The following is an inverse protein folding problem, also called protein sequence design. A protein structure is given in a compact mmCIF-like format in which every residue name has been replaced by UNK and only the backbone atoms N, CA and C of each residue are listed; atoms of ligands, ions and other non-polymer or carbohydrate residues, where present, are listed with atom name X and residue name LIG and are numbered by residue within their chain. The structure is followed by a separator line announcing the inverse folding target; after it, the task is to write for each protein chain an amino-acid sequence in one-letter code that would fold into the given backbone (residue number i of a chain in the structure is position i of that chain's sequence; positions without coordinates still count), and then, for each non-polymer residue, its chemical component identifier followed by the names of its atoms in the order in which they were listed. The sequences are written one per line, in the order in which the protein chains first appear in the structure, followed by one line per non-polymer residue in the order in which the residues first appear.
data_IF_942500417729
#
_entry.id   IF_942500417729
#
_cell.length_a   1.000
_cell.length_b   1.000
_cell.length_c   1.000
_cell.angle_alpha   90.00
_cell.angle_beta   90.00
_cell.angle_gamma   90.00
#
_symmetry.space_group_name_H-M   'P 1'
#
loop_
_entity.id
_entity.type
_entity.pdbx_description
1 polymer ?
#
# COMPACT_ATOMS: atom_id res chain seq x y z
N UNK A 1 37.73 12.30 -6.24
CA UNK A 1 37.48 11.79 -6.90
C UNK A 1 37.50 10.63 -5.59
N UNK A 2 36.43 10.26 -5.45
CA UNK A 2 35.55 8.95 -4.53
C UNK A 2 34.41 8.47 -4.72
N UNK A 3 34.29 7.55 -5.84
CA UNK A 3 32.77 7.42 -5.90
C UNK A 3 33.10 5.77 -4.90
N UNK A 4 32.70 5.62 -3.98
CA UNK A 4 32.16 4.70 -2.88
C UNK A 4 30.73 4.37 -3.42
N UNK A 5 30.84 3.10 -3.54
CA UNK A 5 29.58 2.59 -4.29
C UNK A 5 28.56 2.79 -2.47
N UNK A 6 28.00 3.58 -2.97
CA UNK A 6 26.72 4.07 -1.89
C UNK A 6 25.59 3.27 -1.47
N UNK A 7 25.39 2.26 -2.37
CA UNK A 7 24.61 1.08 -2.50
C UNK A 7 24.62 0.06 -1.18
N UNK A 8 24.00 0.18 -0.44
CA UNK A 8 23.62 -0.48 1.10
C UNK A 8 23.29 -1.90 0.14
N UNK A 9 23.81 -2.71 0.97
CA UNK A 9 23.83 -4.24 0.38
C UNK A 9 22.37 -5.05 0.46
N UNK A 10 22.06 -5.71 -0.17
CA UNK A 10 20.53 -5.99 0.02
C UNK A 10 20.40 -6.80 1.52
N UNK A 11 21.39 -7.05 2.17
CA UNK A 11 21.48 -7.69 3.49
C UNK A 11 21.65 -6.57 4.32
N UNK A 12 21.93 -5.17 4.32
CA UNK A 12 21.89 -4.22 5.29
C UNK A 12 19.86 -3.84 4.94
N UNK A 13 19.65 -4.04 3.67
CA UNK A 13 17.98 -3.02 3.59
C UNK A 13 17.21 -3.70 4.01
N UNK A 14 17.18 -5.45 4.40
CA UNK A 14 16.31 -6.70 4.67
C UNK A 14 16.17 -6.57 6.39
N UNK A 15 17.94 -6.28 6.87
CA UNK A 15 17.90 -5.96 7.98
C UNK A 15 16.91 -5.20 8.51
N UNK A 16 17.21 -3.81 8.00
CA UNK A 16 15.96 -2.50 8.17
C UNK A 16 14.60 -2.99 7.86
N UNK A 17 14.06 -3.58 6.86
CA UNK A 17 12.89 -4.08 6.61
C UNK A 17 12.56 -4.27 7.74
N UNK A 18 13.51 -6.15 8.14
CA UNK A 18 12.76 -6.50 9.53
C UNK A 18 12.99 -5.56 10.97
N UNK A 19 13.76 -5.37 10.85
CA UNK A 19 13.91 -4.05 12.26
C UNK A 19 12.53 -3.52 12.75
N UNK A 20 11.89 -2.61 11.13
CA UNK A 20 10.74 -2.14 11.19
C UNK A 20 9.39 -3.10 11.37
N UNK A 21 9.31 -4.40 10.80
CA UNK A 21 8.74 -4.81 10.65
C UNK A 21 8.29 -5.62 12.17
N UNK A 22 9.21 -5.51 12.97
CA UNK A 22 9.13 -6.51 14.62
C UNK A 22 8.80 -5.34 15.11
N UNK A 23 9.01 -3.68 15.02
CA UNK A 23 8.90 -2.63 15.81
C UNK A 23 7.42 -2.34 15.46
N UNK A 24 6.32 -2.64 14.39
CA UNK A 24 5.56 -2.59 13.97
C UNK A 24 4.60 -3.58 14.22
N UNK A 25 5.21 -4.70 14.47
CA UNK A 25 4.32 -6.20 14.89
C UNK A 25 4.23 -5.81 16.88
N UNK A 26 5.32 -5.69 17.38
CA UNK A 26 5.39 -5.11 18.94
C UNK A 26 4.17 -4.52 19.44
N UNK A 27 3.18 -3.66 18.57
CA UNK A 27 1.89 -2.83 18.70
C UNK A 27 0.88 -3.64 18.19
N UNK A 28 1.21 -4.10 16.45
CA UNK A 28 0.03 -4.01 15.81
C UNK A 28 -0.25 -6.34 16.57
N UNK A 29 -0.02 -6.88 17.23
CA UNK A 29 -0.48 -8.13 17.76
C UNK A 29 -1.10 -9.12 16.64
N UNK A 30 -0.85 -10.05 16.72
CA UNK A 30 -1.56 -11.36 16.14
C UNK A 30 -1.64 -11.11 14.54
N UNK A 31 -1.19 -10.16 13.96
CA UNK A 31 -1.17 -9.80 12.42
C UNK A 31 -0.41 -9.68 11.78
N UNK A 32 0.90 -10.60 11.54
CA UNK A 32 1.89 -10.04 10.82
C UNK A 32 1.82 -10.22 9.08
N UNK A 33 0.53 -10.79 8.93
CA UNK A 33 0.14 -10.63 7.15
C UNK A 33 0.09 -9.46 6.68
N UNK A 34 -1.00 -8.70 8.02
CA UNK A 34 -1.26 -7.36 7.38
C UNK A 34 0.12 -6.60 7.66
N UNK A 35 0.80 -6.58 8.83
CA UNK A 35 1.60 -5.72 8.54
C UNK A 35 3.08 -6.06 7.53
N UNK A 36 2.53 -7.16 6.79
CA UNK A 36 3.77 -7.62 5.81
C UNK A 36 3.13 -6.90 4.53
N UNK A 37 1.94 -6.99 4.52
CA UNK A 37 1.53 -6.17 3.12
C UNK A 37 1.37 -4.98 3.36
N UNK A 38 1.41 -4.10 4.48
CA UNK A 38 1.66 -2.71 4.34
C UNK A 38 2.92 -2.52 4.04
N UNK A 39 3.59 -2.89 4.87
CA UNK A 39 5.67 -3.10 4.18
C UNK A 39 5.40 -2.78 2.87
N UNK A 40 5.00 -4.32 2.46
CA UNK A 40 4.72 -4.40 0.81
C UNK A 40 4.44 -3.26 0.21
N UNK A 41 3.43 -2.46 0.49
CA UNK A 41 2.55 -1.65 -0.39
C UNK A 41 3.44 -0.21 -0.34
N UNK A 42 4.12 0.16 1.13
CA UNK A 42 4.92 0.99 1.23
C UNK A 42 6.37 0.88 0.16
N UNK A 43 7.09 -0.44 0.26
CA UNK A 43 8.17 -0.10 -0.54
C UNK A 43 7.79 -0.53 -1.94
N UNK A 44 6.38 -0.70 -2.39
CA UNK A 44 6.41 -0.66 -3.52
C UNK A 44 5.64 0.49 -4.11
N UNK A 45 6.01 1.69 -3.12
CA UNK A 45 5.50 3.02 -3.63
C UNK A 45 3.83 3.21 -4.28
N UNK A 46 3.14 2.43 -3.43
CA UNK A 46 1.76 1.93 -3.27
C UNK A 46 1.31 2.73 -2.39
N UNK A 47 -0.65 2.84 -2.48
CA UNK A 47 -1.54 2.95 -1.13
C UNK A 47 -1.85 1.88 -0.50
N UNK A 48 -2.55 1.83 0.81
CA UNK A 48 -3.51 1.01 1.37
C UNK A 48 -4.67 1.13 1.89
N UNK A 49 -5.45 0.57 0.77
CA UNK A 49 -7.20 0.48 1.94
C UNK A 49 -7.45 -0.37 2.99
N UNK A 50 -8.02 -0.16 3.83
CA UNK A 50 -8.46 -0.84 4.92
C UNK A 50 -9.12 -0.68 5.21
N UNK A 51 -10.40 -2.08 4.66
CA UNK A 51 -11.43 -2.56 4.88
C UNK A 51 -12.29 -3.31 6.31
N UNK A 52 -12.59 -2.49 7.43
CA UNK A 52 -13.23 -3.39 8.23
C UNK A 52 -14.24 -2.64 8.92
N UNK A 53 -14.61 -3.20 10.19
CA UNK A 53 -15.61 -2.55 11.10
C UNK A 53 -14.87 -1.55 12.27
N UNK A 54 -15.63 -0.89 12.39
CA UNK A 54 -14.89 -0.06 13.60
C UNK A 54 -14.19 -0.19 14.80
N UNK A 55 -13.18 0.17 15.30
CA UNK A 55 -12.48 -0.10 16.40
C UNK A 55 -11.63 -1.30 16.52
N UNK A 56 -11.07 -2.08 15.49
CA UNK A 56 -10.07 -2.82 15.44
C UNK A 56 -8.97 -2.52 15.05
N UNK A 57 -8.24 -1.29 15.26
CA UNK A 57 -6.81 -0.94 15.31
C UNK A 57 -6.73 -0.55 13.96
N UNK A 58 -6.98 0.05 12.91
CA UNK A 58 -6.82 0.57 11.40
C UNK A 58 -6.44 1.79 11.56
N UNK A 59 -6.34 2.75 12.18
CA UNK A 59 -5.53 3.95 12.59
C UNK A 59 -4.19 3.97 13.49
N UNK A 60 -4.53 2.86 13.93
CA UNK A 60 -2.97 2.37 14.74
C UNK A 60 -1.70 1.76 13.97
N UNK A 61 -2.35 1.05 13.08
CA UNK A 61 -1.50 0.33 11.92
C UNK A 61 -0.55 1.31 11.36
N UNK A 62 -0.96 2.26 10.67
CA UNK A 62 -0.51 3.49 9.99
C UNK A 62 0.05 4.37 10.66
N UNK A 63 -0.41 4.82 12.17
CA UNK A 63 0.56 5.48 13.08
C UNK A 63 2.00 4.91 13.34
N UNK A 64 1.86 3.40 13.77
CA UNK A 64 2.68 2.79 14.27
C UNK A 64 4.22 2.13 13.05
N UNK A 65 3.71 2.05 12.01
CA UNK A 65 4.32 2.36 10.56
C UNK A 65 4.69 3.80 10.62
N UNK A 66 4.71 4.99 10.50
CA UNK A 66 5.18 6.12 10.42
C UNK A 66 6.00 6.34 11.94
N UNK A 67 5.76 5.92 12.83
CA UNK A 67 6.34 5.73 13.90
C UNK A 67 7.56 5.48 13.82
N UNK A 68 8.11 3.98 13.81
CA UNK A 68 8.69 2.96 13.22
C UNK A 68 9.95 3.90 12.23
N UNK A 69 9.43 4.34 11.56
CA UNK A 69 10.56 5.05 10.64
C UNK A 69 10.66 5.96 10.49
N UNK A 70 10.50 6.87 11.56
CA UNK A 70 10.65 8.09 11.76
C UNK A 70 9.64 9.02 10.70
N UNK A 71 8.54 8.89 9.74
CA UNK A 71 8.16 9.67 8.81
C UNK A 71 7.01 10.74 9.73
N UNK A 72 6.77 11.86 9.03
CA UNK A 72 5.57 12.81 9.03
C UNK A 72 4.31 11.96 8.93
N UNK A 73 3.16 12.07 9.87
CA UNK A 73 2.20 11.67 9.72
C UNK A 73 1.40 12.54 9.86
N UNK A 74 -0.08 13.04 8.78
CA UNK A 74 -1.09 13.48 8.79
C UNK A 74 -2.29 12.71 8.92
N UNK A 75 -3.53 13.03 9.60
CA UNK A 75 -4.74 12.39 9.89
C UNK A 75 -5.58 13.41 9.22
N UNK A 76 -6.72 12.81 8.48
CA UNK A 76 -7.83 13.53 7.63
C UNK A 76 -8.86 12.65 8.40
N UNK A 77 -9.62 12.96 9.09
CA UNK A 77 -11.16 12.19 9.39
C UNK A 77 -12.03 13.04 8.22
N UNK A 78 -12.89 12.37 7.40
CA UNK A 78 -13.55 12.50 6.07
C UNK A 78 -14.79 12.23 6.90
N UNK A 79 -15.19 13.79 6.53
CA UNK A 79 -17.12 13.50 7.04
C UNK A 79 -17.92 14.90 5.58
N UNK A 80 -18.59 14.58 5.74
CA UNK A 80 -19.30 15.21 4.54
C UNK A 80 -19.16 16.89 4.00
N UNK A 81 -19.03 17.47 5.32
CA UNK A 81 -18.41 19.02 5.13
C UNK A 81 -16.89 19.05 4.96
N UNK A 82 -16.39 17.98 4.79
CA UNK A 82 -14.63 18.50 4.21
C UNK A 82 -14.80 18.90 3.29
N UNK A 83 -13.75 19.63 2.85
CA UNK A 83 -13.56 20.33 1.62
C UNK A 83 -12.46 19.73 1.01
N UNK A 84 -12.18 19.67 -0.61
CA UNK A 84 -10.93 19.46 -1.17
C UNK A 84 -9.40 19.98 -0.61
N UNK A 85 -9.88 21.45 -0.53
CA UNK A 85 -9.07 22.51 0.19
C UNK A 85 -8.28 21.89 1.69
N UNK A 86 -8.98 21.40 2.45
CA UNK A 86 -8.69 20.89 3.64
C UNK A 86 -7.65 19.81 3.19
N UNK A 87 -7.72 19.15 2.33
CA UNK A 87 -6.75 17.92 2.02
C UNK A 87 -5.47 18.79 1.14
N UNK A 88 -5.52 19.80 0.26
CA UNK A 88 -4.80 20.20 -0.95
C UNK A 88 -4.04 21.06 -0.37
N UNK A 89 -4.43 21.93 0.36
CA UNK A 89 -3.91 23.39 0.94
C UNK A 89 -4.44 24.47 -0.31
N UNK A 90 -4.62 25.58 0.57
CA UNK A 90 -5.21 26.83 -0.17
C UNK A 90 -4.40 27.45 -0.43
N UNK A 91 -4.09 28.97 -0.82
CA UNK A 91 -3.64 29.97 -1.24
C UNK A 91 -3.55 31.61 -0.29
N UNK A 92 -3.41 31.68 0.62
CA UNK A 92 -3.68 32.65 0.97
C UNK A 92 -3.25 33.99 1.25
N UNK A 93 -3.81 35.40 0.95
CA UNK A 93 -2.96 36.28 0.53
C UNK A 93 -2.63 37.11 2.06
N UNK A 94 -1.32 37.13 2.11
CA UNK A 94 -1.03 38.20 2.99
C UNK A 94 -0.86 39.37 2.86
N UNK A 95 -1.69 40.38 4.08
CA UNK A 95 -1.84 41.66 3.57
C UNK A 95 -0.38 42.30 3.82
N UNK A 96 0.52 42.10 4.79
CA UNK A 96 1.55 42.49 4.97
C UNK A 96 2.71 42.38 3.99
N UNK A 97 2.89 41.23 3.61
CA UNK A 97 3.51 40.87 2.12
C UNK A 97 2.83 41.39 0.98
N UNK A 98 1.93 41.40 0.83
CA UNK A 98 0.93 41.76 -0.28
C UNK A 98 1.06 41.01 -1.23
N UNK A 99 1.32 39.48 -0.96
CA UNK A 99 1.28 38.56 -1.92
C UNK A 99 0.37 36.85 -1.25
N UNK A 100 -0.03 36.15 -2.39
CA UNK A 100 -0.38 34.83 -1.76
C UNK A 100 0.64 33.84 -1.50
N UNK A 101 0.32 33.23 -0.09
CA UNK A 101 1.12 32.17 0.27
C UNK A 101 0.34 31.10 0.74
N UNK A 102 0.77 30.08 0.06
CA UNK A 102 0.58 28.49 -0.03
C UNK A 102 0.47 27.90 1.67
N UNK A 103 -0.55 27.44 1.94
CA UNK A 103 -0.60 26.93 3.24
C UNK A 103 -1.11 25.50 2.24
N UNK A 104 0.01 24.52 3.00
CA UNK A 104 -0.12 22.96 2.57
C UNK A 104 -1.12 22.75 3.18
N UNK A 105 -2.04 21.57 2.70
CA UNK A 105 -3.03 20.91 3.65
C UNK A 105 -2.58 19.63 3.88
N UNK A 106 -3.57 18.45 4.66
CA UNK A 106 -2.95 17.80 4.87
C UNK A 106 -2.28 16.50 4.22
N UNK A 107 -2.49 16.48 3.18
CA UNK A 107 -1.70 15.56 1.93
C UNK A 107 -0.12 15.83 2.37
N UNK A 108 0.45 17.02 2.38
CA UNK A 108 1.83 17.14 2.46
C UNK A 108 2.33 16.21 3.89
N UNK A 109 2.19 14.97 3.79
CA UNK A 109 3.13 13.93 5.04
C UNK A 109 3.60 13.14 4.10
N UNK A 110 4.46 12.71 4.83
CA UNK A 110 5.29 11.46 3.78
C UNK A 110 3.90 9.73 4.20
N UNK A 111 3.71 9.95 5.57
CA UNK A 111 2.16 8.98 5.80
C UNK A 111 1.06 9.93 6.06
N UNK A 112 0.13 9.66 5.18
CA UNK A 112 -1.76 10.35 5.38
C UNK A 112 -2.45 9.13 5.63
N UNK A 113 -3.28 9.30 6.79
CA UNK A 113 -4.34 8.67 7.02
C UNK A 113 -5.76 9.02 6.69
N UNK A 114 -6.68 8.61 5.79
CA UNK A 114 -7.69 9.18 5.53
C UNK A 114 -8.91 8.19 6.17
N UNK A 115 -9.62 8.42 7.40
CA UNK A 115 -10.14 7.92 7.94
C UNK A 115 -11.79 8.08 7.35
N UNK A 116 -12.32 6.88 6.97
CA UNK A 116 -13.41 6.50 6.61
C UNK A 116 -14.00 7.75 5.53
N UNK A 117 -12.88 6.98 4.67
CA UNK A 117 -12.73 8.07 3.08
C UNK A 117 -14.32 7.90 2.38
N UNK A 118 -15.10 7.46 2.83
CA UNK A 118 -16.55 6.91 2.13
C UNK A 118 -17.67 7.81 2.74
N UNK A 119 -16.83 8.86 3.53
CA UNK A 119 -18.10 9.83 4.34
C UNK A 119 -18.14 11.10 3.73
N UNK A 120 -16.97 11.47 3.00
CA UNK A 120 -16.57 12.58 2.16
C UNK A 120 -17.22 12.54 0.73
N UNK A 121 -17.74 13.56 0.09
CA UNK A 121 -18.13 13.95 -0.97
C UNK A 121 -17.45 13.12 -1.92
N UNK A 122 -17.72 12.85 -3.53
CA UNK A 122 -16.90 12.55 -4.25
C UNK A 122 -16.15 13.00 -4.52
N UNK A 123 -16.25 14.58 -4.51
CA UNK A 123 -15.27 15.81 -4.65
C UNK A 123 -14.04 15.99 -3.90
N UNK A 124 -14.27 15.57 -2.82
CA UNK A 124 -13.17 15.67 -1.85
C UNK A 124 -12.55 14.29 -2.33
N UNK A 125 -13.24 13.07 -1.93
CA UNK A 125 -12.46 11.79 -2.36
C UNK A 125 -11.56 11.66 -3.50
N UNK A 126 -12.11 12.34 -4.61
CA UNK A 126 -11.11 12.68 -5.98
C UNK A 126 -10.01 13.35 -5.50
N UNK A 127 -9.82 14.51 -4.84
CA UNK A 127 -8.76 15.73 -4.21
C UNK A 127 -7.87 14.82 -4.07
N UNK A 128 -7.81 13.86 -2.89
CA UNK A 128 -7.00 12.67 -2.15
C UNK A 128 -6.62 11.98 -3.34
N UNK A 129 -7.61 11.37 -4.47
CA UNK A 129 -6.72 10.20 -4.91
C UNK A 129 -6.13 10.78 -5.78
N UNK A 130 -6.44 11.88 -6.68
CA UNK A 130 -5.55 12.78 -8.14
C UNK A 130 -4.34 12.73 -7.18
N UNK A 131 -4.08 13.44 -6.01
CA UNK A 131 -2.63 13.68 -5.49
C UNK A 131 -2.17 12.25 -5.22
N UNK A 132 -2.98 11.20 -4.66
CA UNK A 132 -2.46 9.90 -4.59
C UNK A 132 -1.30 9.58 -5.64
N UNK A 133 -2.17 10.00 -6.99
CA UNK A 133 -1.77 9.45 -8.65
C UNK A 133 -0.38 9.80 -8.81
N UNK A 134 -0.86 11.43 -8.83
CA UNK A 134 0.40 12.25 -9.87
C UNK A 134 1.38 12.37 -8.46
N UNK A 135 1.71 11.98 -7.13
CA UNK A 135 2.11 12.79 -6.17
C UNK A 135 2.67 14.15 -6.43
N UNK A 136 1.65 14.95 -6.74
CA UNK A 136 1.57 16.25 -6.70
C UNK A 136 0.54 17.05 -6.79
N UNK A 137 0.19 17.90 -5.91
CA UNK A 137 -1.17 19.02 -6.10
C UNK A 137 -0.53 20.35 -6.93
N UNK A 138 -1.27 20.47 -7.59
CA UNK A 138 -1.27 22.16 -8.46
C UNK A 138 -2.50 23.07 -7.68
N UNK A 139 -1.81 24.33 -7.34
CA UNK A 139 -2.93 25.19 -6.93
C UNK A 139 -2.42 26.53 -7.37
N UNK A 140 -3.58 27.13 -7.71
CA UNK A 140 -3.03 28.39 -8.72
C UNK A 140 -2.08 28.28 -9.52
N UNK A 141 -2.21 27.34 -10.44
CA UNK A 141 -0.84 27.05 -11.21
C UNK A 141 0.65 27.12 -11.16
N UNK A 142 1.01 26.77 -9.76
CA UNK A 142 1.71 26.49 -8.82
C UNK A 142 1.87 24.78 -8.83
N UNK A 143 2.83 23.94 -9.04
CA UNK A 143 2.94 22.33 -8.96
C UNK A 143 3.78 22.37 -7.47
N UNK A 144 3.08 21.44 -6.39
CA UNK A 144 3.89 21.49 -5.25
C UNK A 144 3.99 19.71 -4.93
N UNK A 145 5.42 19.67 -5.69
CA UNK A 145 5.75 17.88 -5.23
C UNK A 145 5.23 17.53 -3.28
N UNK A 146 4.55 15.92 -3.40
CA UNK A 146 4.70 15.01 -2.51
C UNK A 146 5.69 14.76 -2.11
N UNK A 147 5.70 14.79 -0.59
CA UNK A 147 7.48 14.02 0.26
C UNK A 147 7.54 12.83 -0.55
N UNK A 148 8.81 12.02 0.40
CA UNK A 148 9.29 11.05 -0.51
C UNK A 148 10.12 10.14 0.82
N UNK A 149 9.33 8.98 1.54
CA UNK A 149 7.78 8.51 1.30
C UNK A 149 7.02 8.95 0.78
N UNK A 150 5.72 8.69 -0.12
CA UNK A 150 4.62 8.97 0.49
C UNK A 150 3.78 7.45 0.00
N UNK A 151 2.81 7.49 0.95
CA UNK A 151 1.62 6.41 1.45
C UNK A 151 -0.02 7.64 1.85
N UNK A 152 -0.59 6.61 1.29
CA UNK A 152 -1.64 6.46 1.92
C UNK A 152 -2.27 5.56 2.04
N UNK A 153 -3.34 5.30 3.64
CA UNK A 153 -3.74 4.36 4.37
C UNK A 153 -5.23 4.76 4.41
N UNK A 154 -5.88 4.43 3.59
CA UNK A 154 -7.54 5.04 3.50
C UNK A 154 -8.06 3.71 4.37
N UNK A 155 -8.79 4.31 5.81
CA UNK A 155 -9.68 3.14 5.97
C UNK A 155 -11.15 3.75 5.36
N UNK A 156 -12.14 2.22 5.39
CA UNK A 156 -13.51 2.09 4.87
C UNK A 156 -14.06 1.28 5.95
N UNK A 157 -15.43 1.87 5.83
CA UNK A 157 -16.08 0.87 6.83
C UNK A 157 -17.44 0.70 5.86
N UNK A 158 -17.45 -0.90 5.74
CA UNK A 158 -18.21 -1.20 4.42
C UNK A 158 -20.01 -1.88 5.14
N UNK A 159 -20.01 -1.83 6.68
CA UNK A 159 -21.18 -2.08 7.43
C UNK A 159 -22.04 -0.47 7.47
N UNK A 160 -21.79 0.72 7.40
CA UNK A 160 -22.01 2.13 7.26
C UNK A 160 -22.78 2.63 6.26
N UNK A 161 -23.63 2.20 5.73
CA UNK A 161 -24.51 2.82 4.37
C UNK A 161 -25.06 3.87 4.49
N UNK A 162 -25.83 4.31 5.76
CA UNK A 162 -25.98 5.55 5.45
C UNK A 162 -25.43 6.83 5.74
N UNK A 163 -25.44 8.01 5.02
CA UNK A 163 -24.85 8.90 5.01
C UNK A 163 -23.04 8.70 3.99
N UNK A 164 -22.87 7.78 3.37
CA UNK A 164 -21.67 7.34 2.49
C UNK A 164 -22.06 7.19 1.50
N UNK A 165 -20.69 7.90 0.77
CA UNK A 165 -20.71 7.63 -0.62
C UNK A 165 -19.34 6.65 -1.12
N UNK A 166 -20.08 5.40 -1.59
CA UNK A 166 -19.10 4.52 -1.44
C UNK A 166 -17.75 4.69 -2.97
N UNK A 167 -16.48 4.33 -2.76
CA UNK A 167 -15.98 4.37 -3.71
C UNK A 167 -16.06 3.78 -4.49
N UNK A 168 -16.12 4.97 -5.84
CA UNK A 168 -16.37 3.79 -7.44
C UNK A 168 -14.98 3.06 -8.24
N UNK A 169 -15.43 2.28 -8.70
CA UNK A 169 -14.66 1.33 -9.39
C UNK A 169 -13.05 1.68 -9.41
N UNK A 170 -12.88 2.83 -10.43
CA UNK A 170 -12.14 3.50 -11.10
C UNK A 170 -11.13 4.18 -9.58
N UNK A 171 -11.78 4.73 -8.88
CA UNK A 171 -11.53 5.13 -7.73
C UNK A 171 -10.30 4.26 -6.75
N UNK A 172 -11.12 3.18 -6.74
CA UNK A 172 -10.65 2.06 -5.65
C UNK A 172 -9.55 1.30 -6.44
N UNK A 173 -8.96 1.40 -7.39
CA UNK A 173 -7.84 0.49 -8.50
C UNK A 173 -7.11 1.52 -8.33
N UNK A 174 -6.66 3.01 -7.49
CA UNK A 174 -5.87 3.53 -7.09
C UNK A 174 -5.03 3.24 -6.18
N UNK A 175 -5.86 2.04 -5.64
CA UNK A 175 -5.13 1.36 -3.69
C UNK A 175 -4.27 0.49 -4.34
N UNK A 176 -3.30 0.22 -3.72
CA UNK A 176 -2.37 -1.23 -4.66
C UNK A 176 -3.03 -2.57 -3.96
N UNK A 177 -3.29 -2.38 -2.17
CA UNK A 177 -4.14 -3.65 -1.90
C UNK A 177 -4.81 -3.36 -0.84
N UNK A 178 -5.82 -4.04 -0.72
CA UNK A 178 -6.89 -4.05 0.45
C UNK A 178 -6.45 -5.29 1.13
N UNK A 179 -6.72 -4.98 2.53
CA UNK A 179 -6.73 -5.89 4.06
C UNK A 179 -7.78 -5.22 4.69
N UNK A 180 -8.13 -6.21 5.38
CA UNK A 180 -8.59 -6.27 6.17
C UNK A 180 -7.78 -6.63 8.16
N UNK A 181 -8.00 -5.88 8.88
CA UNK A 181 -7.29 -6.43 10.07
C UNK A 181 -8.09 -7.43 10.97
N UNK A 182 -9.52 -7.53 11.00
CA UNK A 182 -10.30 -8.42 11.60
C UNK A 182 -10.49 -8.08 13.40
N UNK A 183 -11.34 -8.91 13.95
CA UNK A 183 -11.30 -8.52 15.46
C UNK A 183 -9.83 -9.22 15.64
N UNK A 184 -9.14 -8.80 17.21
CA UNK A 184 -8.37 -8.99 18.00
C UNK A 184 -8.56 -10.80 18.41
N UNK A 185 -7.62 -11.59 18.68
CA UNK A 185 -7.93 -12.70 19.27
C UNK A 185 -8.47 -12.37 20.94
N UNK A 186 -8.85 -13.72 21.02
CA UNK A 186 -9.25 -13.32 22.54
C UNK A 186 -8.02 -13.26 23.67
N UNK A 187 -7.19 -14.08 23.50
CA UNK A 187 -5.84 -13.51 24.07
C UNK A 187 -5.12 -12.09 23.83
N UNK A 188 -5.21 -11.84 22.69
CA UNK A 188 -4.89 -10.36 22.46
C UNK A 188 -6.10 -8.96 23.07
N UNK A 189 -7.33 -9.74 23.09
CA UNK A 189 -8.24 -8.98 23.94
C UNK A 189 -7.95 -8.85 25.22
N UNK A 190 -7.54 -9.82 26.33
CA UNK A 190 -6.86 -9.95 27.32
C UNK A 190 -5.49 -9.29 27.68
N UNK A 191 -4.55 -9.56 26.94
CA UNK A 191 -3.69 -8.61 26.85
C UNK A 191 -4.23 -7.43 26.70
N UNK A 192 -4.96 -6.12 26.38
CA UNK A 192 -5.39 -5.33 26.00
C UNK A 192 -6.14 -4.30 27.33
N UNK A 193 -6.64 -5.74 28.02
CA UNK A 193 -7.05 -5.09 29.34
C UNK A 193 -6.23 -5.01 30.31
N UNK A 194 -5.34 -5.93 30.34
CA UNK A 194 -4.18 -5.89 31.57
C UNK A 194 -3.40 -4.63 31.01
N UNK A 195 -3.17 -4.09 29.79
CA UNK A 195 -2.13 -2.53 29.64
C UNK A 195 -3.57 -1.20 29.60
N UNK A 196 -4.69 -1.48 29.82
CA UNK A 196 -5.70 -0.08 29.86
C UNK A 196 -5.61 0.60 31.27
N UNK A 197 -4.22 0.60 32.25
CA UNK A 197 -4.27 0.91 33.24
C UNK A 197 -2.61 1.93 32.76
N UNK A 198 -1.98 1.26 31.85
CA UNK A 198 -0.65 2.08 31.78
C UNK A 198 -0.35 2.61 30.32
N UNK A 199 1.23 3.08 29.94
CA UNK A 199 1.46 3.77 28.61
C UNK A 199 0.74 3.30 27.45
N UNK A 200 0.47 3.90 26.43
CA UNK A 200 -0.15 3.34 25.40
C UNK A 200 1.33 2.42 24.59
N UNK A 201 1.43 1.17 24.04
CA UNK A 201 1.92 0.43 23.20
C UNK A 201 2.55 1.52 22.25
N UNK A 202 2.05 2.56 21.59
CA UNK A 202 2.61 3.40 20.53
C UNK A 202 3.37 4.37 21.35
N UNK A 203 3.13 4.67 22.26
CA UNK A 203 4.01 5.96 23.16
C UNK A 203 5.29 5.56 23.56
N UNK A 204 5.22 4.47 23.48
CA UNK A 204 7.04 3.98 24.04
C UNK A 204 7.55 3.70 22.79
N UNK A 205 6.83 3.31 21.67
CA UNK A 205 7.60 3.10 20.42
C UNK A 205 8.42 3.93 19.83
N UNK A 206 9.85 3.69 20.08
CA UNK A 206 11.06 4.33 18.96
C UNK A 206 11.20 4.09 17.57
N UNK A 207 11.60 5.31 16.64
CA UNK A 207 11.80 4.94 15.51
C UNK A 207 13.15 3.98 15.49
N UNK A 208 12.96 3.03 14.69
CA UNK A 208 14.44 2.10 14.21
C UNK A 208 14.87 2.29 13.07
N UNK A 209 14.38 3.13 12.09
CA UNK A 209 14.85 3.90 10.37
C UNK A 209 14.06 4.60 10.22
N UNK A 210 14.76 5.41 8.99
CA UNK A 210 14.22 6.72 9.18
C UNK A 210 14.00 6.80 7.51
N UNK A 211 13.26 8.00 7.04
CA UNK A 211 13.13 8.38 6.13
C UNK A 211 13.43 8.12 4.39
N UNK A 212 14.70 8.83 4.69
CA UNK A 212 15.49 8.17 4.07
C UNK A 212 16.48 6.64 3.41
N UNK A 213 16.20 5.90 4.70
CA UNK A 213 16.41 4.60 4.45
C UNK A 213 15.44 3.82 3.85
N UNK A 214 14.13 4.32 4.30
CA UNK A 214 13.05 3.55 3.08
C UNK A 214 13.06 4.23 1.73
N UNK A 215 13.43 4.98 1.47
CA UNK A 215 13.79 5.73 -0.06
C UNK A 215 14.81 4.60 -0.60
N UNK A 216 15.71 4.09 0.50
CA UNK A 216 17.18 3.58 -0.65
C UNK A 216 16.39 2.13 -0.47
N UNK A 217 15.44 1.63 0.45
CA UNK A 217 14.74 0.29 0.60
C UNK A 217 13.78 0.37 -1.45
N UNK A 218 13.20 1.16 -1.27
CA UNK A 218 12.82 1.58 -2.36
C UNK A 218 13.03 1.17 -3.66
N UNK A 219 13.83 2.06 -3.61
CA UNK A 219 15.32 1.50 -4.95
C UNK A 219 15.84 0.75 -5.19
N UNK A 220 15.62 -0.16 -4.47
CA UNK A 220 16.45 -1.62 -4.38
C UNK A 220 15.50 -2.79 -4.52
N UNK A 221 14.36 -2.05 -4.16
CA UNK A 221 12.78 -2.56 -4.82
C UNK A 221 13.10 -3.15 -6.01
N UNK A 222 13.25 -1.32 -6.68
CA UNK A 222 12.82 -1.03 -8.08
C UNK A 222 14.26 -2.31 -8.92
N UNK A 223 15.36 -2.37 -8.46
CA UNK A 223 16.07 -3.21 -9.33
C UNK A 223 16.38 -5.24 -9.08
N UNK A 224 14.83 -5.51 -8.50
CA UNK A 224 14.71 -6.88 -7.68
C UNK A 224 14.21 -7.42 -9.12
N UNK A 225 14.92 -8.52 -10.08
CA UNK A 225 14.71 -9.02 -11.06
C UNK A 225 13.54 -9.61 -11.34
N UNK A 226 12.79 -9.58 -12.47
CA UNK A 226 11.58 -10.62 -12.69
C UNK A 226 11.85 -11.54 -13.89
N UNK A 227 11.60 -12.74 -13.95
CA UNK A 227 11.81 -13.58 -14.71
C UNK A 227 10.52 -13.16 -15.98
N UNK A 228 10.90 -13.36 -17.26
CA UNK A 228 9.53 -13.65 -18.04
C UNK A 228 8.49 -14.78 -18.23
N UNK A 229 8.83 -15.61 -17.66
CA UNK A 229 7.92 -16.38 -17.19
C UNK A 229 7.07 -15.74 -16.18
N UNK A 230 7.78 -15.15 -15.23
CA UNK A 230 7.08 -15.17 -13.99
C UNK A 230 5.76 -13.70 -14.26
N UNK A 231 6.94 -12.49 -14.91
CA UNK A 231 5.73 -11.36 -16.07
C UNK A 231 4.59 -11.72 -16.73
N UNK A 232 4.84 -13.29 -17.34
CA UNK A 232 3.73 -13.53 -18.72
C UNK A 232 2.56 -14.19 -17.18
N UNK A 233 3.39 -15.01 -16.00
CA UNK A 233 2.28 -15.33 -15.26
C UNK A 233 1.61 -14.48 -14.60
N UNK A 234 1.97 -13.24 -14.25
CA UNK A 234 1.60 -11.83 -13.74
C UNK A 234 0.37 -11.31 -14.66
N UNK A 235 0.76 -11.29 -15.95
CA UNK A 235 -0.11 -10.84 -16.85
C UNK A 235 -1.55 -11.46 -17.20
N UNK A 236 -0.86 -13.16 -17.04
CA UNK A 236 -2.47 -13.77 -17.66
C UNK A 236 -3.12 -14.39 -16.45
N UNK A 237 -3.00 -14.32 -15.08
CA UNK A 237 -3.85 -14.11 -13.91
C UNK A 237 -4.71 -13.21 -13.90
N UNK A 238 -4.08 -11.59 -14.43
CA UNK A 238 -5.01 -10.15 -14.66
C UNK A 238 -5.98 -10.51 -15.99
N UNK A 239 -5.37 -11.18 -16.57
CA UNK A 239 -6.38 -11.75 -17.86
C UNK A 239 -7.37 -11.92 -17.97
N UNK A 240 -7.16 -13.67 -16.77
CA UNK A 240 -7.92 -14.32 -17.08
C UNK A 240 -9.35 -13.89 -15.63
N UNK A 241 -8.87 -12.74 -15.36
CA UNK A 241 -10.33 -11.95 -14.18
C UNK A 241 -10.99 -11.35 -14.98
N UNK A 242 -9.91 -10.74 -16.91
CA UNK A 242 -11.14 -10.06 -17.50
C UNK A 242 -12.28 -10.86 -18.36
N UNK A 243 -11.90 -12.64 -18.44
CA UNK A 243 -13.19 -13.52 -18.89
C UNK A 243 -13.36 -14.46 -18.23
N UNK A 244 -13.30 -14.58 -16.36
CA UNK A 244 -14.32 -15.15 -15.80
C UNK A 244 -15.59 -14.72 -15.87
N UNK A 245 -16.51 -16.33 -15.75
CA UNK A 245 -18.01 -15.67 -15.86
C UNK A 245 -18.98 -15.16 -14.81
N UNK A 246 -17.80 -15.47 -13.41
CA UNK A 246 -18.56 -14.83 -12.34
C UNK A 246 -18.31 -13.14 -12.10
N UNK A 247 -17.27 -12.77 -12.91
CA UNK A 247 -17.45 -11.23 -13.11
C UNK A 247 -17.76 -10.43 -14.06
N UNK A 248 -18.41 -9.13 -13.64
CA UNK A 248 -19.05 -8.18 -14.54
C UNK A 248 -17.54 -7.32 -14.85
N UNK A 249 -16.97 -7.26 -14.02
CA UNK A 249 -15.67 -6.56 -14.63
C UNK A 249 -13.98 -7.11 -13.97
N UNK A 250 -13.37 -7.15 -14.77
CA UNK A 250 -11.74 -7.88 -14.39
C UNK A 250 -11.01 -6.35 -14.15
N UNK A 251 -9.80 -7.51 -13.66
CA UNK A 251 -8.87 -6.16 -13.03
C UNK A 251 -8.14 -5.25 -14.00
N UNK A 252 -7.78 -4.23 -14.03
CA UNK A 252 -7.11 -3.07 -15.11
C UNK A 252 -5.86 -3.03 -15.62
N UNK A 253 -5.94 -2.82 -16.32
CA UNK A 253 -3.76 -2.84 -16.82
C UNK A 253 -2.69 -2.16 -15.50
N UNK A 254 -3.62 -0.96 -14.49
CA UNK A 254 -2.75 -1.00 -13.28
C UNK A 254 -2.65 -1.84 -12.10
N UNK A 255 -3.66 -2.82 -12.58
CA UNK A 255 -3.78 -4.22 -11.53
C UNK A 255 -2.68 -4.76 -11.72
N UNK A 256 -1.69 -5.01 -13.24
CA UNK A 256 -1.06 -5.64 -13.67
C UNK A 256 0.45 -5.17 -13.06
N UNK A 257 0.60 -3.61 -13.14
CA UNK A 257 1.39 -2.91 -13.00
C UNK A 257 1.44 -2.98 -11.26
N UNK A 258 0.74 -2.90 -10.38
CA UNK A 258 0.70 -3.09 -9.05
C UNK A 258 1.24 -4.19 -8.35
N UNK A 259 0.47 -5.13 -9.34
CA UNK A 259 0.34 -6.41 -8.64
C UNK A 259 2.10 -6.85 -8.52
N UNK A 260 2.81 -6.55 -10.72
CA UNK A 260 4.43 -6.56 -10.06
C UNK A 260 5.15 -5.76 -9.48
N UNK A 261 4.94 -4.40 -8.84
CA UNK A 261 5.48 -3.86 -8.02
C UNK A 261 5.59 -4.65 -6.68
N UNK A 262 4.51 -4.81 -6.28
CA UNK A 262 4.16 -5.65 -4.57
C UNK A 262 5.14 -7.09 -4.80
N UNK A 263 5.10 -7.56 -5.93
CA UNK A 263 5.40 -8.91 -6.04
C UNK A 263 7.27 -8.42 -5.19
N UNK A 264 8.02 -7.76 -6.34
CA UNK A 264 9.51 -7.10 -6.24
C UNK A 264 9.35 -6.59 -4.85
N UNK A 265 8.74 -5.98 -3.48
CA UNK A 265 8.85 -5.49 -2.54
C UNK A 265 8.34 -7.03 -1.55
N UNK A 266 7.68 -7.86 -1.99
CA UNK A 266 7.60 -9.16 -1.04
C UNK A 266 9.39 -9.68 -1.47
N UNK A 267 9.51 -9.68 -2.04
CA UNK A 267 10.62 -11.02 -2.39
C UNK A 267 11.61 -9.73 -1.91
N UNK A 268 12.13 -9.00 -2.38
CA UNK A 268 12.96 -7.96 -1.09
C UNK A 268 12.92 -8.28 0.27
N UNK A 269 11.22 -7.86 1.09
CA UNK A 269 11.31 -8.05 1.97
C UNK A 269 11.87 -9.63 2.85
N UNK A 270 11.99 -10.58 1.98
CA UNK A 270 12.50 -12.25 1.89
C UNK A 270 13.80 -12.34 1.76
N UNK A 271 14.15 -11.17 1.92
CA UNK A 271 15.97 -11.08 1.14
C UNK A 271 16.46 -11.44 -0.03
N UNK A 272 15.74 -11.55 -1.10
CA UNK A 272 15.87 -12.08 -2.65
C UNK A 272 15.68 -11.04 -3.48
N UNK A 273 16.40 -11.16 -4.34
CA UNK A 273 16.64 -10.61 -5.22
C UNK A 273 16.11 -10.56 -6.81
N UNK A 274 15.36 -11.86 -6.87
CA UNK A 274 14.45 -12.12 -7.65
C UNK A 274 13.21 -12.61 -6.86
N UNK A 275 11.75 -12.17 -8.26
CA UNK A 275 10.78 -13.02 -7.76
C UNK A 275 10.28 -14.38 -7.95
N UNK A 276 9.60 -14.79 -7.11
CA UNK A 276 8.98 -16.22 -6.97
C UNK A 276 7.80 -16.08 -7.82
N UNK A 277 6.96 -17.16 -8.49
CA UNK A 277 5.84 -17.42 -8.69
C UNK A 277 4.35 -17.19 -7.31
N UNK A 278 5.57 -17.91 -5.68
CA UNK A 278 4.86 -18.05 -4.87
C UNK A 278 4.52 -16.66 -4.29
N UNK A 279 5.18 -15.86 -4.91
CA UNK A 279 4.90 -14.33 -4.40
C UNK A 279 3.51 -13.64 -5.03
N UNK A 280 3.53 -14.01 -6.39
CA UNK A 280 2.23 -14.02 -7.08
C UNK A 280 1.50 -14.47 -6.49
N UNK A 281 1.08 -15.13 -6.33
CA UNK A 281 0.01 -16.22 -5.41
C UNK A 281 -0.34 -15.59 -3.88
N UNK A 282 0.58 -15.62 -3.68
CA UNK A 282 0.39 -14.85 -2.42
C UNK A 282 -0.47 -13.79 -1.96
N UNK A 283 0.24 -12.81 -2.74
CA UNK A 283 -0.22 -11.05 -3.21
C UNK A 283 -1.47 -10.99 -4.43
N UNK A 284 -1.62 -12.28 -4.69
CA UNK A 284 -3.16 -11.96 -5.91
C UNK A 284 -4.05 -11.42 -5.37
N UNK A 285 -4.70 -12.10 -4.08
CA UNK A 285 -5.99 -11.78 -3.31
C UNK A 285 -5.91 -10.37 -3.28
N UNK A 286 -4.42 -10.16 -2.16
CA UNK A 286 -4.70 -8.57 -1.64
C UNK A 286 -5.43 -7.60 -2.70
N UNK A 287 -3.89 -7.86 -3.86
CA UNK A 287 -3.78 -6.77 -4.91
C UNK A 287 -5.43 -6.66 -5.77
N UNK A 288 -5.53 -7.93 -6.24
CA UNK A 288 -6.44 -7.87 -7.55
C UNK A 288 -8.45 -8.27 -6.62
N UNK A 289 -8.34 -8.96 -5.66
CA UNK A 289 -9.79 -8.52 -5.52
C UNK A 289 -10.72 -7.47 -5.04
N UNK A 290 -10.36 -6.53 -4.19
CA UNK A 290 -10.82 -4.76 -4.23
C UNK A 290 -11.28 -4.19 -5.45
N UNK A 291 -10.55 -4.39 -6.67
CA UNK A 291 -10.83 -4.75 -8.47
C UNK A 291 -12.04 -5.24 -8.97
N UNK A 292 -12.14 -6.18 -8.69
CA UNK A 292 -13.08 -7.21 -9.40
C UNK A 292 -14.47 -6.78 -8.52
N UNK A 293 -15.90 -6.64 -9.76
CA UNK A 293 -17.18 -6.51 -9.53
C UNK A 293 -17.43 -7.82 -10.09
N UNK A 294 -17.97 -8.71 -9.05
CA UNK A 294 -18.86 -10.31 -9.06
C UNK A 294 -20.26 -9.71 -10.26
N UNK A 295 -20.58 -10.75 -10.67
CA UNK A 295 -22.35 -10.76 -11.23
C UNK A 295 -22.78 -11.02 -9.94
N UNK A 296 -24.04 -10.50 -10.85
CA UNK A 296 -24.98 -10.78 -9.57
C UNK A 296 -25.52 -12.34 -9.13
N UNK A 297 -25.39 -13.02 -10.39
CA UNK A 297 -26.12 -14.21 -9.97
C UNK A 297 -24.50 -14.72 -8.79
N UNK A 298 -23.47 -14.20 -9.55
CA UNK A 298 -22.27 -14.83 -8.21
C UNK A 298 -22.61 -14.25 -6.92
N UNK A 299 -23.00 -13.38 -6.82
CA UNK A 299 -22.96 -12.75 -5.36
C UNK A 299 -24.61 -13.23 -4.94
N UNK A 300 -25.67 -13.63 -5.83
CA UNK A 300 -26.62 -13.99 -4.96
C UNK A 300 -26.19 -15.62 -4.61
N UNK A 301 -25.15 -16.14 -5.36
CA UNK A 301 -25.07 -17.18 -4.44
C UNK A 301 -23.59 -17.04 -3.63
N UNK A 302 -23.20 -15.84 -2.95
CA UNK A 302 -22.56 -15.78 -2.05
C UNK A 302 -20.84 -16.16 -2.68
N UNK A 303 -20.70 -15.64 -3.43
CA UNK A 303 -19.66 -15.89 -4.43
C UNK A 303 -18.61 -14.41 -4.02
N UNK A 304 -17.46 -14.29 -3.21
CA UNK A 304 -16.74 -13.64 -3.48
C UNK A 304 -15.67 -13.35 -3.88
N UNK A 305 -15.15 -12.04 -4.42
CA UNK A 305 -13.74 -11.79 -5.39
C UNK A 305 -12.57 -11.92 -4.84
N UNK A 306 -12.71 -12.63 -3.60
CA UNK A 306 -11.32 -13.26 -2.90
C UNK A 306 -11.46 -14.80 -3.84
N UNK A 307 -12.75 -15.44 -3.30
CA UNK A 307 -12.94 -16.48 -4.09
C UNK A 307 -12.24 -16.97 -5.38
N UNK A 308 -13.24 -16.36 -6.42
CA UNK A 308 -12.79 -15.60 -7.96
C UNK A 308 -11.15 -15.58 -8.35
N UNK A 309 -10.63 -15.04 -7.36
CA UNK A 309 -8.88 -15.06 -7.32
C UNK A 309 -8.50 -16.36 -6.92
N UNK A 310 -8.84 -16.61 -6.33
CA UNK A 310 -8.55 -18.09 -5.94
C UNK A 310 -8.32 -18.86 -6.77
N UNK A 311 -9.36 -19.29 -8.12
CA UNK A 311 -9.99 -19.72 -8.49
C UNK A 311 -9.18 -20.24 -9.46
N UNK A 312 -8.96 -18.60 -9.95
CA UNK A 312 -8.32 -18.16 -11.34
C UNK A 312 -6.67 -18.59 -10.62
N UNK A 313 -6.12 -18.46 -9.57
CA UNK A 313 -4.88 -19.19 -9.70
C UNK A 313 -4.94 -20.39 -9.64
N UNK A 314 -5.57 -21.43 -9.56
CA UNK A 314 -5.83 -22.96 -9.18
C UNK A 314 -5.62 -23.00 -10.51
N UNK A 315 -6.29 -22.64 -11.83
CA UNK A 315 -6.49 -23.28 -13.08
C UNK A 315 -5.45 -22.36 -14.20
N UNK A 316 -4.38 -21.06 -13.02
CA UNK A 316 -3.53 -20.97 -14.29
C UNK A 316 -2.37 -21.74 -14.36
N UNK A 317 -1.60 -22.01 -15.15
CA UNK A 317 -0.50 -22.53 -14.71
C UNK A 317 0.82 -21.84 -14.38
N UNK A 318 1.86 -22.42 -13.56
CA UNK A 318 2.98 -21.80 -12.80
C UNK A 318 3.54 -22.11 -13.34
N UNK A 319 4.53 -20.87 -13.73
CA UNK A 319 6.00 -21.07 -14.87
C UNK A 319 6.58 -22.61 -13.97
N UNK A 320 6.85 -23.36 -14.65
CA UNK A 320 8.08 -24.16 -14.02
C UNK A 320 9.43 -23.42 -13.44
N UNK A 321 9.47 -23.98 -12.26
CA UNK A 321 11.09 -23.32 -11.79
C UNK A 321 12.23 -23.82 -12.70
N UNK A 322 12.72 -22.93 -13.41
CA UNK A 322 14.09 -23.08 -14.08
C UNK A 322 14.77 -23.28 -13.07
N UNK A 323 15.05 -24.85 -12.70
CA UNK A 323 16.34 -25.04 -11.77
C UNK A 323 17.04 -25.20 -12.67
N UNK A 324 18.46 -23.89 -12.94
CA UNK A 324 19.73 -23.83 -13.58
C UNK A 324 19.96 -23.74 -15.17
N UNK A 325 20.60 -22.77 -15.29
CA UNK A 325 21.10 -22.65 -16.42
C UNK A 325 20.79 -21.92 -17.26
N UNK A 326 21.05 -20.89 -17.80
CA UNK A 326 21.65 -19.89 -18.76
C UNK A 326 21.85 -18.38 -17.83
N UNK A 327 22.61 -18.46 -17.77
CA UNK A 327 22.90 -16.78 -17.93
C UNK A 327 23.13 -16.20 -19.03
N UNK A 328 23.09 -15.13 -19.68
CA UNK A 328 22.73 -14.53 -21.29
C UNK A 328 24.47 -14.94 -20.97
N UNK A 329 24.68 -14.80 -22.47
CA UNK A 329 25.93 -14.86 -22.94
C UNK A 329 26.51 -13.79 -23.29
N UNK A 330 27.41 -13.46 -22.25
CA UNK A 330 27.62 -11.88 -22.38
C UNK A 330 27.96 -10.33 -21.26
N UNK A 331 28.45 -11.28 -20.46
CA UNK A 331 28.93 -10.30 -19.69
C UNK A 331 30.77 -10.75 -19.68
N UNK A 332 31.37 -10.48 -20.70
CA UNK A 332 32.27 -10.51 -20.83
C UNK A 332 33.02 -9.75 -19.74
N UNK A 333 34.24 -10.02 -18.58
CA UNK A 333 35.28 -9.43 -18.35
C UNK A 333 36.00 -8.51 -19.32
N UNK A 334 36.11 -7.69 -19.26
CA UNK A 334 37.01 -6.76 -19.85
C UNK A 334 37.78 -6.40 -18.91
N UNK A 335 38.47 -7.08 -18.79
CA UNK A 335 40.29 -6.74 -18.51
C UNK A 335 40.76 -5.72 -19.18
N UNK A 336 40.92 -4.37 -18.26
CA UNK A 336 42.02 -3.32 -18.79
C UNK A 336 41.64 -2.71 -17.41
#
# INVERSE_FOLDING_TARGET
VTTYDDRASLADLTSTAERVRRSVESVIEGKPEVVRIALTVLLAEGHLLIEDVPGVGKTMLAKTLAKSIDCSVQRIQFTPDLLPSDITGVSIYDQQRREFEFKPGAIFAQIVIGDEINRASPKTQSALLESMEERQVTIDGTTYTLPSPFMVVATQNPVEMEGTYPLPEAQRDRFMARVSVGYPSAEAELQMLDVHGGISPLDDLQAVAHAHDIVKLIEAVREVYVAEPVRRYVVDLVAATRSHPDLRLGASPRATLHLLRAVKASAALSGREYVLPDDVQALAAPVLAHRLLPTAQAQLGRRTAEQVVHDILQRTPVPAAHVRGEMPPGAGIRSF
#
